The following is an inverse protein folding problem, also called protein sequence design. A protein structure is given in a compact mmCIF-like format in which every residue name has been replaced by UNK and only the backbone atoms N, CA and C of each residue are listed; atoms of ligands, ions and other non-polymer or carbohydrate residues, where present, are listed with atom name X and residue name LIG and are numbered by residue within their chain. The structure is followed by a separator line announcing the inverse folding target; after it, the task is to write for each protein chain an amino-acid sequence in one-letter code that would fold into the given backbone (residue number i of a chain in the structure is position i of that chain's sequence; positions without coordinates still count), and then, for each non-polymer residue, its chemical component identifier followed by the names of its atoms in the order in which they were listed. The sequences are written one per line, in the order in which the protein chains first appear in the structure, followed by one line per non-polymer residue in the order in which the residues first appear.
data_IF_024392719602
#
_entry.id   IF_024392719602
#
_cell.length_a   1.000
_cell.length_b   1.000
_cell.length_c   1.000
_cell.angle_alpha   90.00
_cell.angle_beta   90.00
_cell.angle_gamma   90.00
#
_symmetry.space_group_name_H-M   'P 1'
#
loop_
_entity.id
_entity.type
_entity.pdbx_description
1 polymer ?
#
# COMPACT_ATOMS: atom_id res chain seq x y z
N UNK A 1 -21.57 10.14 16.90
CA UNK A 1 -20.41 10.00 15.74
C UNK A 1 -20.40 8.78 15.72
N UNK A 2 -20.40 7.32 16.07
CA UNK A 2 -19.53 6.30 15.75
C UNK A 2 -20.58 5.62 14.89
N UNK A 3 -22.53 5.81 15.48
CA UNK A 3 -23.22 5.39 14.67
C UNK A 3 -23.65 5.55 13.46
N UNK A 4 -23.03 6.98 12.85
CA UNK A 4 -23.31 7.61 11.82
C UNK A 4 -22.02 7.20 10.87
N UNK A 5 -20.70 7.27 10.79
CA UNK A 5 -20.29 6.62 10.17
C UNK A 5 -20.26 5.05 9.84
N UNK A 6 -20.92 4.50 10.68
CA UNK A 6 -21.13 2.71 10.44
C UNK A 6 -21.91 2.81 9.25
N UNK A 7 -23.14 3.47 9.56
CA UNK A 7 -24.49 4.03 8.14
C UNK A 7 -24.03 4.44 7.38
N UNK A 8 -23.17 5.31 7.01
CA UNK A 8 -22.11 5.52 6.07
C UNK A 8 -21.81 4.54 5.51
N UNK A 9 -20.69 3.65 6.14
CA UNK A 9 -20.18 2.52 5.55
C UNK A 9 -21.02 1.59 5.24
N UNK A 10 -22.01 1.28 5.80
CA UNK A 10 -23.07 0.05 5.23
C UNK A 10 -23.83 0.87 4.00
N UNK A 11 -23.64 1.90 3.60
CA UNK A 11 -24.19 2.22 2.49
C UNK A 11 -23.86 2.54 1.20
N UNK A 12 -22.16 1.74 0.80
CA UNK A 12 -21.50 0.71 0.27
C UNK A 12 -21.49 -0.69 0.31
N UNK A 13 -22.78 -1.49 1.33
CA UNK A 13 -22.23 -2.53 1.28
C UNK A 13 -22.19 -3.60 0.23
N UNK A 14 -22.92 -2.76 -1.13
CA UNK A 14 -23.38 -3.53 -2.77
C UNK A 14 -22.25 -4.00 -3.36
N UNK A 15 -20.87 -2.91 -3.26
CA UNK A 15 -20.01 -1.92 -4.23
C UNK A 15 -18.95 -2.55 -3.45
N UNK A 16 -18.70 -1.90 -2.21
CA UNK A 16 -17.10 -1.25 -1.32
C UNK A 16 -16.93 -2.64 -0.55
N UNK A 17 -15.45 -2.36 -0.87
CA UNK A 17 -14.62 -3.32 0.46
C UNK A 17 -14.37 -2.44 1.33
N UNK A 18 -13.94 -2.86 2.86
CA UNK A 18 -13.63 -2.37 4.14
C UNK A 18 -11.78 -3.06 3.49
N UNK A 19 -10.93 -2.32 3.72
CA UNK A 19 -9.62 -2.99 3.62
C UNK A 19 -9.08 -2.62 5.28
N UNK A 20 -8.59 -3.18 6.36
CA UNK A 20 -8.13 -2.84 7.11
C UNK A 20 -6.74 -2.97 7.69
N UNK A 21 -5.87 -2.27 7.60
CA UNK A 21 -4.62 -2.35 7.93
C UNK A 21 -4.07 -3.39 8.64
N UNK A 22 -3.56 -4.33 9.22
CA UNK A 22 -3.40 -5.27 10.83
C UNK A 22 -1.48 -5.44 9.95
N UNK A 23 -0.94 -5.25 10.54
CA UNK A 23 0.35 -5.55 10.58
C UNK A 23 1.02 -6.57 11.69
N UNK A 24 0.37 -7.72 12.40
CA UNK A 24 0.82 -8.76 12.77
C UNK A 24 -0.51 -8.93 14.34
N UNK A 25 -0.01 -9.84 14.72
CA UNK A 25 -0.90 -10.12 16.24
C UNK A 25 -0.88 -8.74 17.06
N UNK A 26 -1.84 -8.90 18.02
CA UNK A 26 -1.71 -7.45 18.94
C UNK A 26 -0.76 -6.35 19.15
N UNK A 27 0.53 -7.54 19.99
CA UNK A 27 1.54 -6.27 20.22
C UNK A 27 2.49 -6.55 19.08
N UNK A 28 2.36 -6.88 18.36
CA UNK A 28 3.35 -6.22 17.11
C UNK A 28 2.70 -5.16 16.36
N UNK A 29 1.04 -5.09 15.97
CA UNK A 29 0.04 -4.49 15.57
C UNK A 29 0.41 -2.90 16.40
N UNK A 30 0.29 -3.35 17.76
CA UNK A 30 0.31 -1.89 18.36
C UNK A 30 1.55 -0.95 18.32
N UNK A 31 2.67 -2.08 18.24
CA UNK A 31 4.06 -2.02 18.51
C UNK A 31 4.08 -1.08 17.27
N UNK A 32 3.87 -1.80 16.07
CA UNK A 32 4.15 -1.06 14.51
C UNK A 32 3.60 0.12 14.59
N UNK A 33 1.73 0.66 14.94
CA UNK A 33 1.45 1.30 14.95
C UNK A 33 1.58 2.34 15.54
N UNK A 34 2.37 2.24 17.04
CA UNK A 34 3.16 3.13 18.24
C UNK A 34 1.44 3.70 18.52
N UNK A 35 0.70 2.94 18.82
CA UNK A 35 -0.90 3.05 19.50
C UNK A 35 -0.89 1.94 20.22
N UNK A 36 -0.87 1.80 21.86
CA UNK A 36 -1.47 0.58 22.50
C UNK A 36 -2.91 0.52 22.55
N UNK A 37 -3.03 -0.97 21.80
CA UNK A 37 -4.56 -0.98 22.14
C UNK A 37 -5.69 -0.95 20.77
N UNK A 38 -4.41 -0.58 19.96
CA UNK A 38 -5.21 -0.36 18.65
C UNK A 38 -5.68 -1.71 17.86
N UNK A 39 -5.50 -2.67 17.97
CA UNK A 39 -5.63 -3.74 17.36
C UNK A 39 -6.84 -4.58 18.53
N UNK A 40 -6.82 -3.70 19.68
CA UNK A 40 -8.20 -4.13 20.14
C UNK A 40 -9.20 -3.17 19.84
N UNK A 41 -9.10 -2.13 19.51
CA UNK A 41 -9.65 -0.97 19.06
C UNK A 41 -10.55 -1.56 17.91
N UNK A 42 -9.56 -2.32 16.84
CA UNK A 42 -9.83 -2.95 15.94
C UNK A 42 -11.09 -3.45 15.97
N UNK A 43 -10.35 -4.38 16.91
CA UNK A 43 -11.83 -5.97 17.24
C UNK A 43 -13.03 -5.75 17.24
N UNK A 44 -13.41 -4.55 18.23
CA UNK A 44 -14.24 -4.13 18.68
C UNK A 44 -15.44 -3.57 17.96
N UNK A 45 -14.35 -2.41 16.92
CA UNK A 45 -15.46 -1.70 16.11
C UNK A 45 -16.12 -3.04 14.96
N UNK A 46 -15.12 -3.85 14.68
CA UNK A 46 -15.67 -5.20 14.02
C UNK A 46 -16.68 -5.87 14.35
N UNK A 47 -16.85 -5.90 15.31
CA UNK A 47 -18.34 -6.70 16.61
C UNK A 47 -19.08 -5.70 15.87
N UNK A 48 -18.76 -4.46 16.43
CA UNK A 48 -19.85 -3.50 16.36
C UNK A 48 -20.55 -3.31 14.45
N UNK A 49 -19.50 -3.28 13.64
CA UNK A 49 -19.75 -3.73 12.32
C UNK A 49 -20.77 -4.52 11.86
N UNK A 50 -20.36 -5.78 12.41
CA UNK A 50 -20.81 -6.92 12.24
C UNK A 50 -22.32 -7.28 12.64
N UNK A 51 -22.97 -6.82 14.15
CA UNK A 51 -24.13 -6.42 14.44
C UNK A 51 -24.84 -5.01 13.54
N UNK A 52 -24.45 -4.50 13.21
CA UNK A 52 -24.97 -3.37 12.58
C UNK A 52 -25.38 -3.86 11.13
N UNK A 53 -24.15 -4.64 10.42
CA UNK A 53 -24.61 -5.27 9.00
C UNK A 53 -26.13 -6.61 9.32
N UNK A 54 -25.60 -6.74 10.59
CA UNK A 54 -27.25 -7.74 10.43
C UNK A 54 -28.29 -7.28 10.97
N UNK A 55 -28.23 -6.09 11.20
CA UNK A 55 -29.58 -5.23 11.84
C UNK A 55 -30.00 -4.71 10.42
N UNK A 56 -29.30 -4.54 9.87
CA UNK A 56 -29.43 -3.69 8.41
C UNK A 56 -30.02 -4.94 6.81
N UNK A 57 -29.37 -6.41 7.26
CA UNK A 57 -29.73 -7.48 6.72
C UNK A 57 -28.95 -7.48 5.61
N UNK A 58 -27.43 -6.62 5.88
CA UNK A 58 -26.44 -6.26 4.71
C UNK A 58 -25.13 -6.91 4.46
N UNK A 59 -24.09 -7.29 4.19
CA UNK A 59 -23.01 -7.87 4.17
C UNK A 59 -21.86 -6.59 3.35
N UNK A 60 -20.74 -6.07 4.13
CA UNK A 60 -19.70 -5.33 3.61
C UNK A 60 -18.11 -6.56 3.36
N UNK A 61 -17.72 -6.43 2.20
CA UNK A 61 -16.81 -7.16 2.02
C UNK A 61 -15.20 -6.72 2.94
N UNK A 62 -14.50 -7.13 3.75
CA UNK A 62 -13.87 -7.14 4.34
C UNK A 62 -12.15 -7.89 4.32
N UNK A 63 -11.34 -6.71 4.02
CA UNK A 63 -10.13 -7.73 4.02
C UNK A 63 -8.99 -6.82 4.73
N UNK A 64 -8.01 -7.66 5.09
CA UNK A 64 -6.74 -7.31 6.06
C UNK A 64 -5.54 -6.90 4.78
N UNK A 65 -5.27 -5.23 5.10
CA UNK A 65 -3.40 -5.82 4.30
C UNK A 65 -2.54 -5.38 5.46
N UNK A 66 -1.44 -6.27 5.30
CA UNK A 66 -0.41 -6.47 6.14
C UNK A 66 0.94 -6.27 5.23
N UNK A 67 1.73 -5.10 5.82
CA UNK A 67 2.64 -4.88 5.40
C UNK A 67 3.62 -5.51 6.02
N UNK A 68 4.75 -5.87 4.95
CA UNK A 68 6.00 -6.82 5.32
C UNK A 68 7.38 -5.71 5.61
N UNK A 69 7.61 -5.34 6.71
CA UNK A 69 8.25 -4.75 7.11
C UNK A 69 9.23 -5.46 8.19
N UNK A 70 10.25 -4.64 8.48
CA UNK A 70 11.57 -5.11 10.21
C UNK A 70 10.82 -5.37 11.21
N UNK A 71 9.52 -4.47 11.00
CA UNK A 71 9.13 -4.43 12.58
C UNK A 71 7.94 -5.47 12.82
N UNK A 72 7.12 -6.25 11.18
CA UNK A 72 6.25 -6.80 11.70
C UNK A 72 6.30 -8.61 10.90
N UNK A 73 7.40 -8.33 9.34
CA UNK A 73 7.40 -10.28 8.86
C UNK A 73 7.61 -11.16 10.12
N UNK A 74 7.79 -10.82 10.78
CA UNK A 74 8.06 -12.16 11.93
C UNK A 74 6.42 -12.51 12.69
N UNK A 75 5.27 -11.49 11.93
CA UNK A 75 4.32 -12.02 12.78
C UNK A 75 3.30 -12.95 11.27
N UNK A 76 4.29 -12.34 10.18
CA UNK A 76 2.99 -13.06 9.05
C UNK A 76 2.90 -14.38 9.32
N UNK A 77 3.47 -15.47 9.91
CA UNK A 77 2.83 -17.06 9.80
C UNK A 77 1.78 -17.22 10.80
N UNK A 78 1.45 -16.09 11.56
CA UNK A 78 -0.15 -16.25 12.29
C UNK A 78 -0.87 -15.20 11.76
N UNK A 79 -0.73 -14.28 10.79
CA UNK A 79 -1.88 -13.71 10.00
C UNK A 79 -3.06 -14.37 9.43
N UNK A 80 -2.81 -15.41 9.06
CA UNK A 80 -4.13 -16.60 9.18
C UNK A 80 -5.40 -16.48 10.23
N UNK A 81 -4.59 -16.80 11.44
CA UNK A 81 -5.34 -16.54 12.92
C UNK A 81 -5.85 -15.70 13.40
N UNK A 82 -5.29 -14.26 13.08
CA UNK A 82 -5.41 -12.96 13.12
C UNK A 82 -6.81 -12.94 12.42
N UNK A 83 -6.93 -12.64 11.08
CA UNK A 83 -7.93 -12.93 10.24
C UNK A 83 -9.70 -13.54 11.06
N UNK A 84 -9.07 -15.04 11.36
CA UNK A 84 -9.81 -15.60 11.65
C UNK A 84 -10.58 -14.86 13.20
N UNK A 85 -9.73 -14.25 13.75
CA UNK A 85 -10.16 -13.61 14.81
C UNK A 85 -10.74 -12.17 14.74
N UNK A 86 -10.70 -11.71 13.79
CA UNK A 86 -11.65 -10.68 13.49
C UNK A 86 -12.65 -11.01 12.56
N UNK A 87 -13.14 -12.68 12.23
CA UNK A 87 -14.10 -12.48 11.75
C UNK A 87 -13.56 -12.34 10.06
N UNK A 88 -12.53 -11.99 9.44
CA UNK A 88 -12.05 -11.31 7.94
C UNK A 88 -11.47 -13.09 7.45
N UNK A 89 -11.74 -13.18 6.21
CA UNK A 89 -11.30 -14.29 5.79
C UNK A 89 -10.64 -13.63 3.91
N UNK A 90 -9.86 -12.38 3.87
CA UNK A 90 -9.32 -12.23 3.02
C UNK A 90 -7.67 -11.59 3.55
N UNK A 91 -6.64 -11.70 3.28
CA UNK A 91 -5.58 -10.76 3.69
C UNK A 91 -4.28 -10.63 2.41
N UNK A 92 -4.14 -9.22 2.32
CA UNK A 92 -3.48 -9.07 1.20
C UNK A 92 -2.01 -8.79 1.80
N UNK A 93 -1.13 -8.93 1.37
CA UNK A 93 0.06 -8.80 2.08
C UNK A 93 1.33 -8.55 1.20
N UNK A 94 1.58 -7.00 1.76
CA UNK A 94 2.34 -5.94 0.82
C UNK A 94 3.77 -5.52 1.80
N UNK A 95 5.16 -5.63 0.39
CA UNK A 95 6.28 -5.37 0.88
C UNK A 95 6.02 -3.71 1.00
N UNK A 96 7.05 -3.57 2.43
CA UNK A 96 7.45 -2.01 2.01
C UNK A 96 8.19 -1.60 1.61
N UNK A 97 7.77 0.08 1.23
CA UNK A 97 8.81 0.56 0.48
C UNK A 97 10.00 0.88 1.36
N UNK A 98 11.25 1.25 1.28
CA UNK A 98 12.23 1.43 1.62
C UNK A 98 13.25 1.92 0.04
N UNK A 99 13.79 3.08 0.62
CA UNK A 99 14.32 4.32 -0.30
C UNK A 99 15.86 4.47 0.33
N UNK A 100 17.19 3.70 -0.33
CA UNK A 100 18.22 4.21 0.44
C UNK A 100 19.05 5.66 0.01
N UNK A 101 19.97 6.22 0.78
CA UNK A 101 20.35 7.82 0.88
C UNK A 101 20.41 7.90 -0.79
N UNK A 102 21.05 6.95 -1.22
CA UNK A 102 21.62 7.64 -3.02
C UNK A 102 20.25 7.62 -3.44
N UNK A 103 19.70 6.46 -3.33
CA UNK A 103 18.69 6.80 -4.41
C UNK A 103 17.32 8.02 -4.23
N UNK A 104 17.09 8.21 -3.27
CA UNK A 104 16.41 9.27 -2.25
C UNK A 104 17.27 10.53 -3.11
N UNK A 105 18.52 11.02 -2.80
CA UNK A 105 18.81 12.49 -3.40
C UNK A 105 19.23 12.20 -5.08
N UNK A 106 19.60 11.09 -6.15
CA UNK A 106 18.90 10.70 -7.33
C UNK A 106 17.65 11.15 -7.47
N UNK A 107 16.78 11.08 -7.00
CA UNK A 107 15.35 11.24 -7.46
C UNK A 107 15.47 12.67 -7.05
N UNK A 108 15.68 13.27 -6.31
CA UNK A 108 15.63 14.69 -6.30
C UNK A 108 16.21 15.87 -7.31
N UNK A 109 17.14 15.01 -7.80
CA UNK A 109 17.94 15.81 -9.13
C UNK A 109 17.50 15.56 -10.33
N UNK A 110 16.48 14.16 -10.29
CA UNK A 110 14.83 13.47 -11.15
C UNK A 110 14.18 14.74 -11.40
N UNK A 111 13.36 14.91 -10.46
CA UNK A 111 12.44 15.77 -9.89
C UNK A 111 12.82 17.75 -10.45
N UNK A 112 14.05 17.65 -10.01
CA UNK A 112 14.54 19.28 -10.16
C UNK A 112 14.91 19.71 -11.59
N UNK A 113 15.57 18.55 -12.42
CA UNK A 113 15.33 18.78 -14.25
C UNK A 113 13.60 18.60 -14.32
N UNK A 114 13.36 18.54 -13.75
CA UNK A 114 11.75 18.60 -14.36
C UNK A 114 11.08 19.43 -13.83
N UNK A 115 11.74 20.54 -13.08
CA UNK A 115 11.27 21.56 -12.57
C UNK A 115 10.16 21.66 -11.30
N UNK A 116 10.49 20.42 -10.49
CA UNK A 116 9.61 19.97 -9.26
C UNK A 116 10.73 19.79 -7.95
N UNK A 117 10.72 19.73 -6.25
CA UNK A 117 11.09 19.59 -5.47
C UNK A 117 10.69 18.00 -5.41
N UNK A 118 11.64 17.10 -4.42
CA UNK A 118 11.77 15.76 -3.77
C UNK A 118 11.89 15.90 -2.49
N UNK A 119 10.58 15.32 -2.08
CA UNK A 119 10.59 15.18 -0.46
C UNK A 119 9.87 14.24 0.24
N UNK A 120 8.90 13.51 -0.81
CA UNK A 120 8.07 12.19 0.23
C UNK A 120 9.44 10.80 0.52
N UNK A 121 10.57 10.75 -0.61
CA UNK A 121 11.09 9.61 -0.25
C UNK A 121 11.98 9.66 1.29
N UNK A 122 12.25 10.47 2.08
CA UNK A 122 11.96 10.68 3.53
C UNK A 122 11.26 9.90 4.13
N UNK A 123 9.80 9.84 3.60
CA UNK A 123 9.12 8.77 4.36
C UNK A 123 9.28 7.38 4.18
N UNK A 124 10.36 6.93 3.49
CA UNK A 124 10.67 5.77 2.81
C UNK A 124 11.72 5.00 2.89
N UNK A 125 13.17 6.39 3.73
CA UNK A 125 13.93 6.39 4.20
C UNK A 125 15.13 5.57 5.07
N UNK A 126 15.44 4.27 4.13
CA UNK A 126 15.97 2.86 4.91
C UNK A 126 17.17 2.94 3.94
N UNK A 127 18.46 2.53 4.40
CA UNK A 127 19.30 2.16 3.42
C UNK A 127 19.61 0.54 2.86
N UNK A 128 18.87 0.13 3.97
CA UNK A 128 18.24 -1.78 3.41
C UNK A 128 17.20 -2.09 3.99
N UNK A 129 16.46 -3.60 3.33
CA UNK A 129 15.35 -4.03 3.95
C UNK A 129 14.71 -3.75 5.45
N UNK A 130 16.39 -4.29 5.97
CA UNK A 130 16.12 -4.70 7.89
C UNK A 130 15.24 -6.31 7.65
N UNK A 131 15.23 -6.88 6.65
CA UNK A 131 14.51 -8.27 7.03
C UNK A 131 15.36 -9.51 6.76
N UNK A 132 15.21 -10.49 7.84
CA UNK A 132 16.10 -11.49 7.78
C UNK A 132 15.15 -12.11 6.92
N UNK A 133 15.59 -12.59 5.59
CA UNK A 133 15.21 -13.56 4.46
C UNK A 133 15.01 -14.72 4.81
N UNK A 134 15.87 -15.68 5.86
CA UNK A 134 15.72 -17.06 6.10
C UNK A 134 14.60 -17.11 7.27
N UNK A 135 14.30 -15.81 8.30
CA UNK A 135 13.22 -15.76 9.19
C UNK A 135 12.22 -15.43 8.32
N UNK A 136 12.15 -14.58 6.97
CA UNK A 136 10.91 -13.91 6.56
C UNK A 136 10.22 -15.56 5.90
N UNK A 137 11.24 -16.41 5.16
CA UNK A 137 10.60 -17.45 4.45
C UNK A 137 10.33 -18.67 5.54
N UNK A 138 10.41 -18.75 6.58
CA UNK A 138 9.75 -19.82 7.17
C UNK A 138 8.68 -18.83 7.95
N UNK A 139 8.71 -17.89 7.84
CA UNK A 139 7.22 -16.72 8.60
C UNK A 139 6.24 -17.00 7.17
N UNK A 140 6.74 -16.78 5.80
CA UNK A 140 5.74 -16.87 4.60
C UNK A 140 5.51 -18.29 4.34
N UNK A 141 6.36 -19.59 4.80
CA UNK A 141 5.77 -20.84 4.32
C UNK A 141 4.73 -21.51 5.47
N UNK A 142 5.16 -20.50 6.82
CA UNK A 142 4.09 -20.82 7.97
C UNK A 142 2.69 -19.78 7.37
N UNK A 143 2.48 -18.62 7.35
CA UNK A 143 1.29 -18.23 6.62
C UNK A 143 0.95 -19.00 5.61
N UNK A 144 1.37 -19.50 3.97
CA UNK A 144 0.49 -20.06 3.33
C UNK A 144 -0.17 -21.67 3.73
N UNK A 145 0.82 -22.42 4.60
CA UNK A 145 0.32 -23.31 5.35
C UNK A 145 -1.01 -23.11 6.01
N UNK A 146 -0.99 -22.35 6.86
CA UNK A 146 -1.84 -22.14 7.57
C UNK A 146 -3.00 -21.12 7.26
N UNK A 147 -3.24 -20.58 5.93
CA UNK A 147 -4.16 -20.63 5.09
C UNK A 147 -5.69 -21.05 5.34
N UNK A 148 -5.68 -22.10 5.35
CA UNK A 148 -6.73 -22.44 5.00
C UNK A 148 -8.38 -22.40 4.33
N UNK A 149 -8.97 -21.67 5.09
CA UNK A 149 -10.20 -21.08 4.69
C UNK A 149 -10.05 -19.56 4.05
N UNK A 150 -8.77 -18.82 4.89
CA UNK A 150 -8.33 -17.47 4.64
C UNK A 150 -8.05 -17.30 2.74
N UNK A 151 -8.42 -16.44 2.49
CA UNK A 151 -7.46 -15.71 0.84
C UNK A 151 -6.52 -15.02 0.87
N UNK A 152 -6.07 -15.67 0.37
CA UNK A 152 -4.54 -14.50 0.03
C UNK A 152 -5.00 -13.97 -1.28
N UNK A 153 -4.80 -12.70 -1.29
CA UNK A 153 -5.10 -11.53 -2.58
C UNK A 153 -3.78 -10.54 -2.75
N UNK A 154 -2.44 -11.02 -2.90
CA UNK A 154 -1.24 -10.36 -2.99
C UNK A 154 -1.45 -8.96 -4.61
N UNK A 155 -1.71 -7.93 -4.03
CA UNK A 155 -1.77 -7.18 -4.94
C UNK A 155 -0.54 -7.18 -5.87
N UNK A 156 0.60 -7.48 -5.30
CA UNK A 156 1.80 -7.88 -6.23
C UNK A 156 1.85 -9.38 -6.15
N UNK A 157 1.53 -10.28 -7.52
CA UNK A 157 1.99 -11.76 -7.43
C UNK A 157 3.65 -12.03 -7.56
N UNK A 158 4.09 -11.69 -6.15
CA UNK A 158 5.57 -12.28 -5.83
C UNK A 158 5.47 -13.53 -5.17
N UNK A 159 6.19 -14.06 -5.97
CA UNK A 159 7.06 -15.20 -5.65
C UNK A 159 8.09 -15.35 -4.37
N UNK A 160 8.71 -16.11 -3.79
CA UNK A 160 9.41 -16.64 -2.54
C UNK A 160 10.77 -15.83 -3.36
N UNK A 161 11.15 -16.09 -4.43
CA UNK A 161 12.43 -15.27 -5.24
C UNK A 161 12.09 -14.10 -5.46
N UNK A 162 11.27 -13.46 -5.61
CA UNK A 162 10.83 -12.13 -6.00
C UNK A 162 11.01 -11.65 -5.06
N UNK A 163 10.35 -11.87 -3.36
CA UNK A 163 10.50 -11.52 -2.14
C UNK A 163 12.11 -11.63 -1.93
N UNK A 164 13.02 -12.39 -1.94
CA UNK A 164 14.62 -12.74 -1.92
C UNK A 164 15.12 -10.86 -2.75
N UNK A 165 14.41 -11.38 -4.31
CA UNK A 165 15.24 -9.76 -4.74
C UNK A 165 15.01 -8.35 -3.92
N UNK A 166 13.34 -8.18 -3.75
CA UNK A 166 12.65 -7.15 -3.04
C UNK A 166 13.80 -6.72 -2.17
N UNK A 167 13.85 -7.69 -0.98
CA UNK A 167 14.44 -7.48 0.45
C UNK A 167 15.73 -7.82 0.28
N UNK A 168 16.55 -7.77 -1.05
CA UNK A 168 18.14 -8.01 -1.16
C UNK A 168 18.74 -6.59 -2.15
N UNK A 169 18.47 -6.50 -2.70
CA UNK A 169 19.47 -5.30 -3.43
C UNK A 169 18.46 -4.72 -4.47
N UNK A 170 18.45 -3.21 -4.26
CA UNK A 170 17.58 -2.14 -4.50
C UNK A 170 17.33 -1.76 -5.62
N UNK A 171 18.25 -1.94 -6.37
CA UNK A 171 18.16 -1.55 -7.94
C UNK A 171 18.28 -3.36 -8.88
N UNK A 172 17.49 -4.08 -8.08
CA UNK A 172 16.93 -5.00 -9.01
C UNK A 172 15.53 -4.99 -9.51
N UNK A 173 15.32 -5.38 -11.00
CA UNK A 173 13.55 -5.58 -11.45
C UNK A 173 12.82 -6.78 -10.71
N UNK A 174 12.03 -6.08 -9.94
CA UNK A 174 11.50 -6.95 -9.38
C UNK A 174 9.68 -7.11 -10.25
N UNK A 175 9.49 -8.64 -10.86
CA UNK A 175 8.27 -8.29 -11.92
C UNK A 175 8.31 -7.89 -13.26
N UNK A 176 8.42 -6.47 -13.38
CA UNK A 176 8.21 -5.08 -13.85
C UNK A 176 9.18 -3.87 -13.70
N UNK A 177 9.28 -3.46 -14.70
CA UNK A 177 10.30 -2.08 -14.72
C UNK A 177 9.13 -0.70 -14.44
N UNK A 178 8.42 -0.93 -15.66
CA UNK A 178 7.62 0.23 -16.00
C UNK A 178 6.13 0.31 -14.98
N UNK A 179 5.31 1.47 -15.08
CA UNK A 179 4.26 1.86 -14.44
C UNK A 179 3.57 2.12 -15.17
N UNK A 180 2.22 1.89 -14.74
CA UNK A 180 1.10 2.45 -15.72
C UNK A 180 0.71 3.14 -15.33
N UNK A 181 0.52 3.63 -13.94
CA UNK A 181 0.08 4.77 -13.66
C UNK A 181 0.09 5.91 -14.42
N UNK A 182 1.41 5.98 -14.82
CA UNK A 182 1.27 7.11 -15.41
C UNK A 182 0.30 7.64 -17.02
N UNK A 183 -0.43 6.37 -17.14
CA UNK A 183 -1.11 6.43 -18.62
C UNK A 183 -2.66 5.83 -17.78
N UNK A 184 -2.89 5.53 -16.66
CA UNK A 184 -3.87 5.04 -16.21
C UNK A 184 -4.23 4.99 -15.00
N UNK A 185 -3.96 5.98 -14.42
CA UNK A 185 -4.26 6.90 -13.01
C UNK A 185 -3.81 7.84 -12.82
N UNK A 186 -4.50 9.18 -12.44
CA UNK A 186 -4.73 10.05 -11.35
C UNK A 186 -4.73 10.04 -9.96
N UNK A 187 -4.20 10.47 -9.43
CA UNK A 187 -4.31 10.91 -7.55
C UNK A 187 -4.37 12.02 -7.28
N UNK A 188 -5.43 12.95 -6.69
CA UNK A 188 -5.40 13.84 -6.06
C UNK A 188 -5.64 13.93 -4.60
N UNK A 189 -4.70 14.98 -4.45
CA UNK A 189 -4.60 15.23 -3.10
C UNK A 189 -5.52 15.97 -2.41
N UNK A 190 -5.88 15.99 -0.87
CA UNK A 190 -7.10 16.63 -0.36
C UNK A 190 -7.01 18.40 -0.78
N UNK A 191 -5.98 18.92 -1.13
CA UNK A 191 -5.82 20.65 -1.14
C UNK A 191 -5.98 20.83 -3.01
N UNK A 192 -6.22 19.49 -3.80
CA UNK A 192 -6.95 19.96 -5.47
C UNK A 192 -5.48 19.28 -6.23
N UNK A 193 -4.53 19.39 -5.27
CA UNK A 193 -3.03 19.09 -6.48
C UNK A 193 -3.05 17.87 -6.98
N UNK A 194 -2.74 17.34 -8.32
CA UNK A 194 -3.06 16.25 -9.10
C UNK A 194 -1.49 15.79 -9.07
N UNK A 195 -1.50 13.85 -9.46
CA UNK A 195 -0.40 13.71 -9.30
C UNK A 195 -0.71 12.20 -10.24
N UNK A 196 0.61 11.37 -10.56
CA UNK A 196 0.45 9.93 -10.99
C UNK A 196 0.82 8.93 -10.14
N UNK A 197 1.49 9.31 -9.01
CA UNK A 197 2.15 8.25 -8.31
C UNK A 197 1.45 8.59 -6.50
N UNK A 198 0.77 7.81 -6.19
CA UNK A 198 0.07 7.40 -4.68
C UNK A 198 1.12 8.05 -3.95
N UNK A 199 2.14 7.35 -3.66
CA UNK A 199 3.10 6.67 -2.83
C UNK A 199 4.58 8.38 -2.87
N UNK A 200 4.45 8.68 -4.09
CA UNK A 200 5.56 9.71 -4.49
C UNK A 200 4.71 10.81 -5.17
N UNK A 201 3.68 11.76 -4.36
CA UNK A 201 2.87 13.02 -5.33
C UNK A 201 3.69 14.05 -5.45
N UNK A 202 5.31 14.25 -5.36
CA UNK A 202 6.27 15.30 -5.29
C UNK A 202 5.98 15.87 -6.98
N UNK A 203 5.52 15.27 -7.71
CA UNK A 203 5.52 15.76 -9.00
C UNK A 203 4.23 16.59 -9.40
N UNK A 204 3.17 17.24 -9.32
CA UNK A 204 2.21 17.85 -9.94
C UNK A 204 2.02 17.93 -10.94
N UNK A 205 0.91 17.39 -11.66
CA UNK A 205 0.05 18.08 -12.76
C UNK A 205 -0.82 18.77 -13.05
N UNK A 206 -0.82 19.36 -12.27
CA UNK A 206 -1.86 20.84 -12.06
C UNK A 206 -3.04 20.37 -10.54
N UNK A 207 -3.74 21.49 -10.54
CA UNK A 207 -4.86 21.25 -9.66
C UNK A 207 -6.49 21.07 -10.13
N UNK A 208 -6.78 20.28 -9.52
CA UNK A 208 -8.58 20.18 -10.13
C UNK A 208 -9.70 21.14 -9.41
N UNK A 209 -8.83 22.09 -8.82
CA UNK A 209 -9.57 23.21 -8.27
C UNK A 209 -10.15 24.11 -9.14
N UNK A 210 -9.45 24.28 -9.95
CA UNK A 210 -8.43 25.50 -10.68
C UNK A 210 -8.91 25.11 -13.09
N UNK A 211 -8.93 23.53 -12.45
CA UNK A 211 -9.06 23.17 -13.92
C UNK A 211 -9.73 21.88 -13.97
N UNK A 212 -10.66 21.79 -14.64
CA UNK A 212 -10.79 19.96 -15.30
C UNK A 212 -10.13 18.87 -15.15
N UNK A 213 -10.25 17.95 -14.79
CA UNK A 213 -9.74 16.69 -14.59
C UNK A 213 -9.10 16.32 -16.32
N UNK A 214 -10.16 16.41 -16.87
CA UNK A 214 -9.50 16.39 -18.65
C UNK A 214 -8.47 17.24 -18.57
N UNK A 215 -8.22 18.86 -18.47
CA UNK A 215 -6.70 19.43 -18.81
C UNK A 215 -6.38 19.24 -17.68
N UNK A 216 -5.66 19.04 -16.74
CA UNK A 216 -5.15 18.20 -15.57
C UNK A 216 -4.15 17.26 -16.21
N UNK A 217 -5.17 16.25 -16.71
CA UNK A 217 -4.30 15.26 -17.47
C UNK A 217 -3.91 15.24 -18.98
N UNK A 218 -4.14 16.35 -19.83
CA UNK A 218 -3.54 16.86 -20.78
C UNK A 218 -2.86 17.71 -20.79
N UNK A 219 -2.26 18.37 -18.99
CA UNK A 219 -1.54 19.50 -19.09
C UNK A 219 0.04 19.27 -19.75
N UNK A 220 0.40 20.30 -19.59
CA UNK A 220 2.25 20.22 -20.49
C UNK A 220 3.22 19.82 -19.05
N UNK A 221 2.59 19.48 -18.49
CA UNK A 221 3.38 18.84 -16.76
C UNK A 221 3.10 17.91 -17.11
N UNK A 222 2.24 17.24 -17.23
CA UNK A 222 1.50 15.48 -17.38
C UNK A 222 2.30 14.65 -18.60
N UNK A 223 2.48 15.56 -19.33
CA UNK A 223 3.47 15.15 -20.90
C UNK A 223 4.30 15.09 -20.22
N UNK A 224 4.87 16.25 -20.07
CA UNK A 224 6.48 16.19 -19.21
C UNK A 224 6.79 15.15 -18.69
N UNK A 225 5.81 14.64 -17.69
CA UNK A 225 6.54 13.67 -16.53
C UNK A 225 6.05 12.40 -17.18
N UNK A 226 5.05 12.25 -18.68
CA UNK A 226 5.31 10.79 -19.08
C UNK A 226 6.00 10.58 -20.02
N UNK A 227 6.60 11.74 -20.74
CA UNK A 227 7.96 11.59 -21.39
C UNK A 227 9.33 10.92 -21.10
N UNK A 228 9.41 11.36 -19.72
CA UNK A 228 10.72 11.10 -18.58
C UNK A 228 9.82 9.67 -18.59
N UNK A 229 9.14 9.24 -17.83
CA UNK A 229 8.96 7.71 -17.35
C UNK A 229 8.58 6.74 -17.86
N UNK A 230 8.04 7.21 -19.96
CA UNK A 230 8.29 6.10 -20.95
C UNK A 230 9.65 5.84 -21.46
N UNK A 231 10.60 6.47 -20.45
CA UNK A 231 12.11 6.07 -21.13
C UNK A 231 12.94 5.24 -20.28
N UNK A 232 12.68 5.28 -18.67
CA UNK A 232 13.21 4.99 -17.46
C UNK A 232 12.56 4.80 -16.36
N UNK A 233 12.65 3.93 -15.35
CA UNK A 233 12.11 4.66 -14.12
C UNK A 233 12.58 5.52 -12.63
N UNK A 234 12.02 6.06 -12.27
CA UNK A 234 12.65 7.08 -11.41
C UNK A 234 13.48 6.46 -10.58
N UNK A 235 14.11 6.93 -9.88
CA UNK A 235 15.27 6.25 -8.41
C UNK A 235 14.35 5.73 -7.43
N UNK A 236 13.24 6.24 -7.18
CA UNK A 236 12.52 5.72 -6.31
C UNK A 236 11.71 4.94 -6.03
N UNK A 237 11.33 4.26 -7.82
CA UNK A 237 10.21 3.11 -8.31
C UNK A 237 10.78 1.63 -7.89
N UNK A 238 11.88 1.92 -7.87
CA UNK A 238 12.78 0.19 -7.49
C UNK A 238 12.17 -0.78 -6.51
N UNK A 239 11.20 -0.13 -5.31
CA UNK A 239 10.77 -0.61 -4.10
C UNK A 239 9.71 -0.03 -4.24
N UNK A 240 9.06 0.77 -5.23
CA UNK A 240 7.66 1.42 -5.51
C UNK A 240 6.56 -0.01 -5.97
N UNK A 241 5.17 -0.20 -4.90
CA UNK A 241 4.42 -0.93 -4.94
C UNK A 241 2.98 -0.44 -6.16
N UNK A 242 3.25 0.80 -6.37
CA UNK A 242 2.14 1.69 -6.73
C UNK A 242 1.97 1.28 -7.96
N UNK A 243 2.70 0.72 -8.42
CA UNK A 243 3.30 0.63 -9.93
C UNK A 243 2.41 -0.37 -10.18
N UNK A 244 1.66 -1.31 -9.28
CA UNK A 244 0.78 -2.26 -9.80
C UNK A 244 -0.98 -1.89 -9.35
N UNK A 245 -0.89 -0.42 -9.17
CA UNK A 245 -2.19 -0.28 -8.55
C UNK A 245 -3.21 -0.24 -9.57
N UNK A 246 -2.75 0.69 -10.94
CA UNK A 246 -3.61 0.62 -11.87
C UNK A 246 -3.94 -0.29 -12.82
N UNK A 247 -3.54 -1.92 -12.56
CA UNK A 247 -3.60 -2.93 -13.28
C UNK A 247 -4.74 -3.79 -12.92
N UNK A 248 -5.22 -3.29 -12.10
CA UNK A 248 -6.24 -4.38 -10.50
C UNK A 248 -7.56 -4.34 -11.38
#
# INVERSE_FOLDING_TARGET
MKSQRIKLILSFSEEGNLTISVDGPAEIHDNVRGIKGSFASIKENLTLLHEEEKNAGCFISKSITFTISPYSYRGLGKMPDVARSLGINTICIVPYYYVPEYAGKEYEEELQKLGASAFSWHGFHHEESGIDFEEFRTQYEEYMNNLGEVKTFPYMPMDIEDYRKWFGEYRSVVLKENCSNIEKLIDIQPDGWANFCVDFPDYSIGNVIESTIKEVWNSSKAEAFRKYRRKKPLAVCWRCGAKYMSEI
#
